data_IF_899085339985
#
_entry.id   IF_899085339985
#
_cell.length_a   1.000
_cell.length_b   1.000
_cell.length_c   1.000
_cell.angle_alpha   90.00
_cell.angle_beta   90.00
_cell.angle_gamma   90.00
#
_symmetry.space_group_name_H-M   'P 1'
#
loop_
_entity.id
_entity.type
_entity.pdbx_description
1 polymer ?
#
# COMPACT_ATOMS: atom_id res chain seq x y z
N UNK A 1 11.89 25.48 -6.86
CA UNK A 1 12.05 23.76 -6.81
C UNK A 1 10.96 23.21 -6.88
N UNK A 2 9.12 23.73 -6.35
CA UNK A 2 8.28 22.82 -7.00
C UNK A 2 8.13 22.69 -8.43
N UNK A 3 8.72 23.56 -9.48
CA UNK A 3 8.42 23.91 -10.90
C UNK A 3 9.21 22.84 -11.20
N UNK A 4 10.58 22.60 -10.77
CA UNK A 4 11.13 21.72 -11.01
C UNK A 4 10.83 19.87 -10.95
N UNK A 5 10.10 20.09 -9.53
CA UNK A 5 9.98 18.73 -9.01
C UNK A 5 8.77 18.15 -10.43
N UNK A 6 7.75 19.64 -10.45
CA UNK A 6 6.40 19.28 -11.50
C UNK A 6 7.06 18.78 -12.90
N UNK A 7 7.99 19.49 -13.26
CA UNK A 7 8.48 19.29 -14.68
C UNK A 7 9.31 17.38 -14.21
N UNK A 8 9.48 16.99 -13.21
CA UNK A 8 9.83 16.06 -13.25
C UNK A 8 8.95 14.57 -13.75
N UNK A 9 7.38 15.36 -12.84
CA UNK A 9 7.01 14.24 -12.59
C UNK A 9 6.29 14.03 -13.79
N UNK A 10 6.18 15.46 -14.76
CA UNK A 10 5.94 15.19 -16.14
C UNK A 10 6.13 14.50 -16.88
N UNK A 11 7.76 14.69 -16.86
CA UNK A 11 8.43 14.07 -17.49
C UNK A 11 8.46 12.40 -17.00
N UNK A 12 8.34 11.72 -15.80
CA UNK A 12 7.75 10.16 -15.29
C UNK A 12 6.72 9.89 -15.69
N UNK A 13 5.72 10.90 -15.83
CA UNK A 13 4.36 10.59 -17.03
C UNK A 13 4.41 9.94 -18.33
N UNK A 14 5.27 11.07 -19.12
CA UNK A 14 5.42 11.04 -20.28
C UNK A 14 5.86 10.07 -21.06
N UNK A 15 6.75 9.15 -20.07
CA UNK A 15 7.49 8.11 -20.29
C UNK A 15 6.81 6.83 -19.62
N UNK A 16 5.58 6.74 -18.91
CA UNK A 16 4.42 5.93 -18.58
C UNK A 16 3.56 5.82 -20.00
N UNK A 17 3.59 6.90 -20.36
CA UNK A 17 2.70 7.32 -21.49
C UNK A 17 2.86 6.23 -22.89
N UNK A 18 4.13 6.35 -23.04
CA UNK A 18 5.01 6.02 -24.12
C UNK A 18 5.00 4.48 -24.15
N UNK A 19 5.85 4.22 -22.60
CA UNK A 19 5.59 2.51 -22.33
C UNK A 19 6.51 1.94 -23.04
N UNK A 20 7.98 2.17 -23.74
CA UNK A 20 9.02 1.68 -24.76
C UNK A 20 9.79 1.14 -23.54
N UNK A 21 9.45 -0.14 -23.55
CA UNK A 21 11.10 -0.91 -22.96
C UNK A 21 12.23 -0.90 -22.94
N UNK A 22 12.36 -0.35 -24.61
CA UNK A 22 13.77 0.31 -25.10
C UNK A 22 14.03 1.03 -24.20
N UNK A 23 13.68 2.20 -23.91
CA UNK A 23 13.69 3.47 -22.89
C UNK A 23 14.12 2.99 -21.49
N UNK A 24 13.94 2.19 -20.86
CA UNK A 24 13.89 2.38 -19.13
C UNK A 24 15.08 2.43 -18.52
N UNK A 25 15.87 2.48 -19.37
CA UNK A 25 17.40 2.74 -18.91
C UNK A 25 17.67 4.02 -18.95
N UNK A 26 17.24 5.12 -19.97
CA UNK A 26 17.32 6.45 -20.55
C UNK A 26 16.57 7.23 -18.80
N UNK A 27 15.08 6.52 -18.57
CA UNK A 27 14.48 7.28 -17.95
C UNK A 27 15.00 6.57 -16.30
N UNK A 28 15.38 5.61 -15.91
CA UNK A 28 16.29 5.65 -15.03
C UNK A 28 17.40 6.73 -14.55
N UNK A 29 18.46 6.97 -15.71
CA UNK A 29 19.49 7.47 -15.65
C UNK A 29 18.67 9.38 -15.78
N UNK A 30 17.82 9.28 -16.23
CA UNK A 30 17.21 10.96 -16.37
C UNK A 30 16.71 11.06 -14.73
N UNK A 31 15.75 10.64 -14.07
CA UNK A 31 15.21 10.78 -12.77
C UNK A 31 15.36 10.01 -11.96
N UNK A 32 16.28 9.10 -12.00
CA UNK A 32 16.49 8.73 -10.27
C UNK A 32 17.98 9.20 -10.26
N UNK A 33 18.82 8.84 -8.87
CA UNK A 33 20.34 9.06 -8.84
C UNK A 33 20.57 7.34 -8.84
N UNK A 34 22.07 7.79 -8.53
CA UNK A 34 22.92 6.90 -9.05
C UNK A 34 22.76 5.22 -8.29
N UNK A 35 23.45 4.51 -8.89
CA UNK A 35 22.73 3.02 -8.94
C UNK A 35 22.79 1.96 -7.83
N UNK A 36 23.25 2.39 -6.96
CA UNK A 36 23.21 1.82 -6.04
C UNK A 36 22.11 1.98 -4.11
N UNK A 37 21.31 3.61 -4.57
CA UNK A 37 20.75 4.12 -3.41
C UNK A 37 19.31 4.29 -4.04
N UNK A 38 19.00 3.92 -4.83
CA UNK A 38 17.38 3.90 -5.13
C UNK A 38 16.91 2.42 -4.75
N UNK A 39 15.76 3.15 -4.03
CA UNK A 39 14.68 1.76 -3.64
C UNK A 39 13.47 2.20 -3.82
N UNK A 40 12.25 1.25 -4.62
CA UNK A 40 11.17 0.88 -4.73
C UNK A 40 10.27 0.51 -3.85
N UNK A 41 8.65 0.27 -3.64
CA UNK A 41 8.15 -0.23 -2.66
C UNK A 41 6.72 -0.23 -3.38
N UNK A 42 6.80 -1.06 -4.15
CA UNK A 42 5.87 -1.79 -5.33
C UNK A 42 4.45 -1.70 -4.69
N UNK A 43 3.52 -2.12 -5.11
CA UNK A 43 1.97 -2.15 -4.63
C UNK A 43 1.69 -3.98 -3.91
N UNK A 44 2.41 -4.68 -4.48
CA UNK A 44 2.15 -6.22 -4.01
C UNK A 44 3.55 -7.15 -3.81
N UNK A 45 3.44 -8.07 -3.15
CA UNK A 45 4.69 -8.67 -2.45
C UNK A 45 5.59 -8.97 -3.30
N UNK A 46 6.58 -8.95 -2.87
CA UNK A 46 8.04 -9.43 -4.27
C UNK A 46 8.43 -8.16 -4.99
N UNK A 47 7.65 -6.84 -4.78
CA UNK A 47 8.12 -5.35 -4.96
C UNK A 47 8.63 -4.54 -4.28
N UNK A 48 9.48 -5.19 -3.23
CA UNK A 48 10.45 -4.50 -2.39
C UNK A 48 11.78 -4.54 -3.98
N UNK A 49 11.49 -3.46 -4.62
CA UNK A 49 13.30 -3.55 -5.62
C UNK A 49 14.31 -2.53 -4.70
N UNK A 50 14.93 -3.07 -4.31
CA UNK A 50 17.15 -2.28 -3.68
C UNK A 50 17.62 -2.60 -4.64
N UNK A 51 18.00 -1.36 -5.55
CA UNK A 51 18.96 -0.95 -6.39
C UNK A 51 18.45 -0.84 -7.47
N UNK A 52 19.38 -0.44 -8.59
CA UNK A 52 19.02 -0.26 -9.57
C UNK A 52 18.56 -1.02 -11.02
N UNK A 53 19.02 -2.48 -10.55
CA UNK A 53 18.66 -3.48 -11.98
C UNK A 53 17.08 -3.77 -11.25
N UNK A 54 16.62 -3.64 -10.32
CA UNK A 54 15.72 -4.53 -9.48
C UNK A 54 14.61 -3.73 -9.58
N UNK A 55 14.69 -1.78 -9.33
CA UNK A 55 13.86 -0.91 -9.97
C UNK A 55 13.95 -0.76 -11.65
N UNK A 56 14.57 -0.62 -12.48
CA UNK A 56 14.75 -0.90 -13.87
C UNK A 56 13.78 -2.32 -13.69
N UNK A 57 13.54 -3.61 -13.27
CA UNK A 57 13.15 -4.59 -13.68
C UNK A 57 11.58 -4.11 -13.57
N UNK A 58 11.33 -3.74 -12.06
CA UNK A 58 9.86 -2.94 -11.84
C UNK A 58 9.25 -2.37 -13.16
N UNK A 59 9.97 -1.62 -13.19
CA UNK A 59 9.58 -0.39 -14.45
C UNK A 59 9.11 -1.25 -16.09
N UNK A 60 10.64 -2.61 -16.09
CA UNK A 60 10.19 -2.95 -17.19
C UNK A 60 9.18 -3.81 -17.27
N UNK A 61 8.64 -4.73 -16.21
CA UNK A 61 7.69 -5.46 -15.68
C UNK A 61 6.12 -4.38 -15.90
N UNK A 62 5.46 -3.47 -15.22
CA UNK A 62 4.58 -2.17 -15.48
C UNK A 62 4.96 -1.98 -16.72
N UNK A 63 5.55 -1.49 -17.71
CA UNK A 63 5.32 -1.03 -19.00
C UNK A 63 5.02 -2.31 -20.09
N UNK A 64 5.17 -3.52 -19.73
CA UNK A 64 4.57 -4.61 -20.79
C UNK A 64 3.35 -5.23 -20.18
N UNK A 65 2.93 -5.32 -19.01
CA UNK A 65 2.04 -5.64 -18.29
C UNK A 65 0.75 -4.88 -17.47
N UNK A 66 1.55 -3.48 -17.08
CA UNK A 66 0.37 -2.55 -16.44
C UNK A 66 -0.32 -1.29 -16.83
N UNK A 67 -1.31 -0.94 -17.11
CA UNK A 67 -2.04 0.22 -17.38
C UNK A 67 -1.72 1.22 -16.25
N UNK A 68 -0.88 1.66 -15.64
CA UNK A 68 -0.92 2.87 -15.28
C UNK A 68 -1.43 4.02 -16.18
N UNK A 69 -2.34 4.73 -16.10
CA UNK A 69 -2.91 6.22 -16.71
C UNK A 69 -2.50 7.36 -16.37
N UNK A 70 -2.66 8.07 -15.43
CA UNK A 70 -2.04 9.08 -15.09
C UNK A 70 -1.89 9.58 -13.81
N UNK A 71 -1.03 10.79 -13.57
CA UNK A 71 -0.87 11.17 -12.07
C UNK A 71 -1.53 12.37 -11.73
N UNK A 72 -2.42 12.44 -10.69
CA UNK A 72 -3.26 13.95 -10.78
C UNK A 72 -2.32 14.92 -10.09
N UNK A 73 -1.96 15.70 -11.11
CA UNK A 73 -1.26 17.01 -10.99
C UNK A 73 -1.84 17.91 -10.12
N UNK A 74 -3.58 18.21 -9.86
CA UNK A 74 -4.28 19.28 -9.15
C UNK A 74 -3.79 18.61 -7.79
N UNK A 75 -3.49 17.32 -7.32
CA UNK A 75 -4.26 17.60 -6.29
C UNK A 75 -1.94 16.66 -5.40
N UNK A 76 -1.25 17.00 -6.13
CA UNK A 76 -0.01 17.26 -5.54
C UNK A 76 -0.07 17.42 -4.17
N UNK A 77 0.96 16.97 -3.16
CA UNK A 77 1.59 17.63 -2.21
C UNK A 77 3.07 17.66 -2.10
N UNK A 78 3.46 18.40 -2.01
CA UNK A 78 5.13 18.97 -2.07
C UNK A 78 5.64 19.14 -0.71
N UNK A 79 6.31 18.92 -0.37
CA UNK A 79 7.26 19.08 0.65
C UNK A 79 8.59 19.00 0.96
N UNK A 80 9.34 20.61 1.16
CA UNK A 80 10.72 20.76 1.65
C UNK A 80 11.08 20.11 2.60
N UNK A 81 11.99 19.22 2.58
CA UNK A 81 12.59 18.78 4.06
C UNK A 81 14.25 19.13 3.82
N UNK A 82 14.29 20.08 3.47
CA UNK A 82 16.18 20.96 3.13
C UNK A 82 16.78 20.13 2.12
N UNK A 83 17.11 18.32 3.01
CA UNK A 83 18.38 17.52 2.14
C UNK A 83 17.36 16.88 1.33
N UNK A 84 15.85 16.87 1.38
CA UNK A 84 14.98 15.97 0.58
C UNK A 84 13.28 16.59 0.10
N UNK A 85 13.18 16.43 -0.52
CA UNK A 85 12.19 16.91 -1.35
C UNK A 85 10.92 15.28 -1.35
N UNK A 86 9.59 15.71 -0.73
CA UNK A 86 8.93 14.57 -0.48
C UNK A 86 7.74 14.82 -1.35
N UNK A 87 7.41 13.95 -2.42
CA UNK A 87 5.65 14.55 -2.99
C UNK A 87 5.07 13.38 -2.49
N UNK A 88 3.61 13.86 -2.65
CA UNK A 88 2.61 12.56 -2.43
C UNK A 88 2.06 13.11 -4.17
N UNK A 89 1.87 12.34 -4.96
CA UNK A 89 1.24 12.50 -5.62
C UNK A 89 -0.10 11.16 -5.79
N UNK A 90 -1.29 11.43 -5.83
CA UNK A 90 -2.47 10.96 -6.57
C UNK A 90 -2.20 10.61 -7.70
N UNK A 91 -2.55 9.27 -7.90
CA UNK A 91 -2.78 8.76 -9.09
C UNK A 91 -3.91 7.54 -9.10
N UNK A 92 -3.96 7.12 -11.16
CA UNK A 92 -4.72 6.45 -11.31
C UNK A 92 -4.74 5.39 -12.04
N UNK A 93 -4.66 3.60 -11.83
CA UNK A 93 -4.46 2.84 -12.96
C UNK A 93 -5.76 2.68 -13.02
N UNK A 94 -5.82 2.18 -14.79
CA UNK A 94 -6.79 1.38 -15.13
C UNK A 94 -6.93 -0.48 -15.27
N UNK A 95 -7.95 -1.00 -15.24
CA UNK A 95 -7.57 -2.90 -15.33
C UNK A 95 -8.86 -3.15 -16.14
N UNK A 96 -8.58 -3.58 -17.44
CA UNK A 96 -10.23 -4.33 -18.11
C UNK A 96 -10.74 -5.42 -17.48
N UNK A 97 -11.29 -6.02 -17.45
CA UNK A 97 -12.01 -7.39 -16.94
C UNK A 97 -12.31 -7.50 -18.39
N UNK A 98 -11.61 -8.69 -19.01
CA UNK A 98 -11.94 -8.84 -20.16
C UNK A 98 -13.59 -10.10 -19.94
N UNK A 99 -14.28 -9.91 -21.02
CA UNK A 99 -15.02 -11.59 -21.01
C UNK A 99 -14.78 -12.45 -20.83
N UNK A 100 -14.65 -13.66 -19.71
CA UNK A 100 -13.89 -14.52 -19.18
C UNK A 100 -13.83 -15.62 -20.14
N UNK A 101 -12.50 -16.43 -20.06
CA UNK A 101 -12.98 -17.68 -20.61
C UNK A 101 -13.10 -18.71 -19.16
N UNK A 102 -14.09 -18.85 -19.11
CA UNK A 102 -13.98 -19.49 -17.61
C UNK A 102 -13.92 -20.86 -17.19
N UNK A 103 -12.67 -21.28 -18.54
CA UNK A 103 -12.44 -23.01 -18.53
C UNK A 103 -11.21 -22.56 -17.50
N UNK A 104 -10.42 -21.75 -17.69
CA UNK A 104 -8.95 -21.30 -16.64
C UNK A 104 -9.23 -21.20 -15.65
N UNK A 105 -10.26 -20.63 -15.13
CA UNK A 105 -10.52 -20.42 -13.62
C UNK A 105 -11.18 -22.20 -13.07
N UNK A 106 -11.35 -22.65 -14.02
CA UNK A 106 -12.17 -24.05 -13.47
C UNK A 106 -10.60 -24.61 -13.11
N UNK A 107 -10.05 -24.49 -14.00
CA UNK A 107 -8.78 -25.53 -13.93
C UNK A 107 -7.91 -25.22 -12.62
N UNK A 108 -7.83 -24.19 -12.06
CA UNK A 108 -7.27 -23.15 -10.96
C UNK A 108 -7.86 -23.66 -9.69
N UNK A 109 -9.34 -23.50 -10.08
CA UNK A 109 -9.96 -24.43 -8.67
C UNK A 109 -10.04 -25.98 -8.05
N UNK A 110 -10.15 -26.58 -9.58
CA UNK A 110 -9.91 -28.00 -9.38
C UNK A 110 -8.04 -28.01 -8.60
N UNK A 111 -7.31 -27.55 -9.06
CA UNK A 111 -5.39 -27.38 -8.63
C UNK A 111 -5.62 -26.82 -6.98
N UNK A 112 -6.62 -25.87 -6.32
CA UNK A 112 -6.84 -25.50 -5.54
C UNK A 112 -7.43 -26.87 -4.25
N UNK A 113 -8.62 -27.56 -4.77
CA UNK A 113 -9.06 -28.49 -4.20
C UNK A 113 -8.48 -29.67 -4.31
N UNK A 114 -7.50 -29.98 -5.02
CA UNK A 114 -6.50 -31.15 -4.70
C UNK A 114 -5.48 -31.14 -3.84
N UNK A 115 -4.96 -29.85 -3.77
CA UNK A 115 -4.20 -29.63 -2.89
C UNK A 115 -4.82 -28.68 -1.42
N UNK A 116 -6.14 -29.17 -0.90
CA UNK A 116 -6.17 -28.47 0.37
C UNK A 116 -6.11 -29.06 0.91
N UNK A 117 -5.42 -27.81 2.06
CA UNK A 117 -5.02 -28.49 3.27
C UNK A 117 -6.37 -28.01 4.31
N UNK A 118 -7.47 -26.78 3.96
CA UNK A 118 -7.81 -26.38 4.53
C UNK A 118 -9.35 -26.32 3.84
N UNK A 119 -10.52 -27.51 3.66
CA UNK A 119 -11.21 -27.89 2.85
C UNK A 119 -12.81 -26.42 2.83
N UNK A 120 -12.20 -26.09 4.42
CA UNK A 120 -13.89 -24.84 4.67
C UNK A 120 -13.09 -23.78 4.31
N UNK A 121 -11.94 -23.14 4.34
CA UNK A 121 -11.41 -21.81 3.75
C UNK A 121 -10.66 -21.53 2.40
N UNK A 122 -10.76 -23.18 1.93
CA UNK A 122 -10.79 -23.25 0.25
C UNK A 122 -12.32 -22.59 -0.72
N UNK A 123 -13.27 -23.84 0.01
CA UNK A 123 -14.82 -23.42 -0.35
C UNK A 123 -15.16 -22.33 -0.32
N UNK A 124 -15.19 -21.34 0.94
CA UNK A 124 -15.12 -20.02 1.13
C UNK A 124 -14.72 -19.17 0.33
N UNK A 125 -13.16 -19.43 -0.31
CA UNK A 125 -12.03 -18.43 -0.74
C UNK A 125 -13.22 -18.67 -2.56
N UNK A 126 -12.96 -19.86 -2.88
CA UNK A 126 -13.77 -20.47 -3.91
C UNK A 126 -15.55 -19.52 -4.36
N UNK A 127 -16.07 -19.60 -3.03
CA UNK A 127 -17.00 -18.79 -3.27
C UNK A 127 -16.63 -17.18 -3.34
N UNK A 128 -16.02 -16.77 -2.64
CA UNK A 128 -16.07 -16.01 -2.61
C UNK A 128 -15.09 -15.32 -4.31
N UNK A 129 -14.53 -15.75 -4.47
CA UNK A 129 -13.92 -15.68 -6.02
C UNK A 129 -15.01 -15.16 -6.93
N UNK A 130 -16.10 -16.48 -7.09
CA UNK A 130 -17.30 -16.99 -7.65
C UNK A 130 -17.97 -15.55 -7.56
N UNK A 131 -18.56 -15.01 -6.48
CA UNK A 131 -19.23 -14.03 -6.27
C UNK A 131 -18.44 -12.70 -7.22
N UNK A 132 -17.47 -12.52 -7.62
CA UNK A 132 -16.99 -11.61 -8.50
C UNK A 132 -17.34 -11.67 -9.83
N UNK A 133 -16.86 -13.24 -10.20
CA UNK A 133 -17.01 -13.42 -11.43
C UNK A 133 -18.32 -13.90 -12.01
N UNK A 134 -19.36 -14.31 -11.49
CA UNK A 134 -20.50 -14.33 -11.66
C UNK A 134 -21.52 -13.44 -11.97
N UNK A 135 -21.15 -12.00 -11.96
CA UNK A 135 -22.00 -11.21 -11.85
C UNK A 135 -21.98 -11.12 -13.53
N UNK A 136 -23.13 -11.02 -13.95
CA UNK A 136 -23.43 -10.94 -15.45
C UNK A 136 -23.93 -9.49 -15.70
N UNK A 137 -22.88 -8.84 -16.53
CA UNK A 137 -23.43 -7.35 -17.11
C UNK A 137 -23.66 -6.91 -18.43
N UNK A 138 -24.55 -5.79 -18.82
CA UNK A 138 -24.74 -6.03 -20.45
C UNK A 138 -23.48 -5.40 -21.28
N UNK A 139 -22.41 -5.06 -20.79
CA UNK A 139 -21.06 -4.93 -21.12
C UNK A 139 -19.96 -6.06 -20.96
N UNK A 140 -19.38 -6.78 -22.07
CA UNK A 140 -18.92 -7.90 -22.04
C UNK A 140 -16.99 -7.48 -21.66
N UNK A 141 -16.89 -6.31 -22.06
CA UNK A 141 -15.24 -5.42 -21.51
C UNK A 141 -15.54 -4.58 -20.69
N UNK A 142 -14.95 -4.37 -19.41
CA UNK A 142 -15.29 -3.71 -18.33
C UNK A 142 -13.80 -3.10 -17.86
N UNK A 143 -13.91 -1.68 -18.29
CA UNK A 143 -12.80 -0.93 -17.70
C UNK A 143 -13.16 -0.24 -16.51
N UNK A 144 -12.06 -0.57 -15.28
CA UNK A 144 -12.12 0.51 -14.07
C UNK A 144 -10.85 1.12 -13.88
N UNK A 145 -11.56 2.01 -13.66
CA UNK A 145 -10.22 2.98 -13.05
C UNK A 145 -10.28 3.18 -11.21
N UNK A 146 -8.66 2.30 -10.93
CA UNK A 146 -8.65 2.62 -9.84
C UNK A 146 -7.32 3.76 -8.98
N UNK A 147 -7.69 4.09 -8.09
CA UNK A 147 -6.96 5.17 -7.49
C UNK A 147 -5.42 4.05 -7.01
N UNK A 148 -4.44 5.37 -6.58
CA UNK A 148 -3.17 4.75 -6.56
C UNK A 148 -2.47 5.67 -5.84
N UNK A 149 -1.33 5.36 -5.35
CA UNK A 149 -0.82 6.52 -4.34
C UNK A 149 1.20 6.47 -5.09
N UNK A 150 1.21 7.47 -5.21
CA UNK A 150 2.88 7.69 -5.20
C UNK A 150 3.52 8.82 -4.26
N UNK A 151 4.37 8.29 -3.43
CA UNK A 151 4.81 9.19 -2.67
C UNK A 151 6.74 8.80 -3.16
N UNK A 152 7.05 9.77 -3.79
CA UNK A 152 8.89 10.33 -4.12
C UNK A 152 9.28 11.00 -2.78
N UNK A 153 10.82 10.19 -2.89
CA UNK A 153 11.34 10.73 -2.21
C UNK A 153 12.68 11.58 -3.33
N UNK A 154 12.53 12.76 -3.34
CA UNK A 154 13.73 13.11 -4.54
C UNK A 154 14.58 13.83 -3.14
N UNK A 155 15.80 13.59 -4.14
CA UNK A 155 17.36 14.30 -3.52
C UNK A 155 18.43 15.15 -4.67
N UNK A 156 18.78 16.11 -4.10
CA UNK A 156 19.19 17.07 -4.94
C UNK A 156 20.54 16.41 -4.87
N UNK A 157 21.04 16.28 -6.15
CA UNK A 157 22.58 15.93 -6.66
C UNK A 157 23.33 16.59 -7.98
N UNK A 158 24.54 16.89 -7.74
CA UNK A 158 24.69 18.01 -8.87
C UNK A 158 24.00 18.96 -9.12
N UNK A 159 23.18 19.51 -8.07
CA UNK A 159 22.44 20.93 -8.93
C UNK A 159 20.88 20.29 -9.21
N UNK A 160 20.72 19.15 -9.18
CA UNK A 160 19.88 18.66 -9.86
C UNK A 160 18.72 17.95 -9.16
N UNK A 161 17.28 17.70 -9.19
CA UNK A 161 16.70 16.68 -8.72
C UNK A 161 16.39 15.66 -8.86
N UNK A 162 16.73 14.14 -7.73
CA UNK A 162 16.62 13.16 -8.65
C UNK A 162 15.70 12.28 -7.92
N UNK A 163 15.07 11.26 -8.16
CA UNK A 163 14.35 10.37 -7.56
C UNK A 163 15.06 8.71 -6.81
N UNK A 164 15.06 9.14 -5.06
CA UNK A 164 15.99 8.41 -4.37
C UNK A 164 14.81 7.56 -4.09
N UNK A 165 13.81 7.56 -3.96
CA UNK A 165 12.95 6.49 -3.58
C UNK A 165 11.51 6.60 -3.89
N UNK A 166 10.32 5.59 -4.27
CA UNK A 166 9.32 5.52 -4.74
C UNK A 166 8.61 4.65 -3.73
N UNK A 167 7.39 4.72 -2.94
CA UNK A 167 6.36 3.70 -3.00
C UNK A 167 4.70 3.72 -4.04
N UNK A 168 4.44 2.77 -4.43
CA UNK A 168 3.18 2.91 -4.61
C UNK A 168 2.53 2.13 -4.12
N UNK A 169 1.17 2.38 -4.01
CA UNK A 169 0.42 1.74 -3.13
C UNK A 169 -1.29 2.43 -3.62
N UNK A 170 -1.95 0.54 -3.23
CA UNK A 170 -3.46 1.12 -3.73
C UNK A 170 -3.77 1.49 -2.11
N UNK A 171 -4.92 2.41 -1.79
CA UNK A 171 -5.55 3.07 -1.06
C UNK A 171 -6.79 1.80 -0.59
N UNK A 172 -6.43 1.22 0.52
CA UNK A 172 -7.60 0.03 0.90
C UNK A 172 -8.24 -0.04 2.60
N UNK A 173 -9.11 0.01 2.27
CA UNK A 173 -10.12 -0.01 4.07
C UNK A 173 -9.58 -1.26 4.65
N UNK A 174 -9.38 -2.20 4.22
CA UNK A 174 -9.56 -3.60 4.58
C UNK A 174 -8.49 -4.50 3.55
N UNK A 175 -7.24 -5.20 4.31
CA UNK A 175 -6.49 -5.32 3.78
C UNK A 175 -6.91 -6.59 3.32
N UNK A 176 -6.76 -7.34 1.54
CA UNK A 176 -6.72 -8.94 1.13
C UNK A 176 -5.77 -10.26 1.98
N UNK A 177 -4.86 -9.54 1.92
CA UNK A 177 -3.76 -10.60 2.55
C UNK A 177 -3.74 -10.96 3.99
N UNK A 178 -3.48 -12.20 4.54
CA UNK A 178 -2.98 -11.94 6.53
C UNK A 178 -2.26 -13.09 6.59
N UNK A 179 -1.61 -12.78 7.05
CA UNK A 179 -0.83 -14.21 7.71
C UNK A 179 -0.78 -15.32 8.17
N UNK A 180 -1.81 -15.64 8.25
CA UNK A 180 -2.77 -16.73 8.39
C UNK A 180 -2.80 -17.86 7.29
N UNK A 181 -2.26 -17.33 5.84
CA UNK A 181 -2.42 -17.84 4.69
C UNK A 181 -1.39 -18.30 4.68
N UNK A 182 -0.66 -19.39 4.47
CA UNK A 182 0.67 -20.22 4.05
C UNK A 182 1.42 -19.10 2.89
N UNK A 183 0.95 -18.93 1.98
CA UNK A 183 1.27 -18.11 0.77
C UNK A 183 1.83 -16.81 1.01
N UNK A 184 0.73 -16.01 1.99
CA UNK A 184 0.91 -14.63 1.88
C UNK A 184 1.87 -14.21 3.43
N UNK A 185 2.17 -15.79 4.10
CA UNK A 185 3.39 -15.94 5.42
C UNK A 185 4.79 -16.17 4.41
N UNK A 186 4.78 -16.49 3.38
CA UNK A 186 5.76 -16.80 2.57
C UNK A 186 6.47 -16.20 2.01
N UNK A 187 5.22 -15.23 1.48
CA UNK A 187 5.87 -13.47 0.95
C UNK A 187 6.38 -12.77 1.77
N UNK A 188 5.50 -12.61 2.83
CA UNK A 188 5.90 -11.65 4.00
C UNK A 188 7.44 -12.18 4.83
N UNK A 189 7.53 -13.13 4.83
CA UNK A 189 8.59 -13.21 5.33
C UNK A 189 10.41 -12.96 4.44
N UNK A 190 9.93 -13.67 2.59
CA UNK A 190 11.06 -13.08 2.02
C UNK A 190 10.58 -11.87 1.38
N UNK A 191 10.50 -11.02 2.37
CA UNK A 191 10.19 -9.06 2.22
C UNK A 191 11.21 -9.09 3.42
N UNK A 192 11.09 -9.67 4.66
CA UNK A 192 12.15 -9.41 5.57
C UNK A 192 13.64 -9.96 5.26
N UNK A 193 13.73 -11.22 4.70
CA UNK A 193 14.64 -11.61 4.00
C UNK A 193 15.45 -10.68 3.34
N UNK A 194 14.75 -10.20 2.47
CA UNK A 194 15.05 -9.17 1.50
C UNK A 194 15.75 -7.93 1.95
N UNK A 195 15.03 -7.08 3.19
CA UNK A 195 15.16 -6.46 4.09
C UNK A 195 16.73 -6.79 4.74
N UNK A 196 16.95 -7.75 5.46
CA UNK A 196 17.96 -8.30 6.17
C UNK A 196 19.14 -8.55 5.03
N UNK A 197 19.05 -8.67 4.24
CA UNK A 197 20.20 -8.69 3.16
C UNK A 197 20.99 -7.41 2.71
N UNK A 198 20.22 -6.05 2.31
CA UNK A 198 20.24 -5.50 2.37
C UNK A 198 20.73 -3.97 2.96
N UNK A 199 20.31 -4.59 4.67
CA UNK A 199 20.52 -3.89 5.82
C UNK A 199 21.51 -3.19 5.91
N UNK A 200 21.66 -1.92 6.22
CA UNK A 200 23.24 -0.86 6.23
C UNK A 200 23.23 -0.92 7.48
N UNK A 201 24.93 -0.37 7.85
CA UNK A 201 25.23 -0.51 9.18
C UNK A 201 24.07 0.49 10.37
N UNK A 202 24.24 -0.40 11.22
CA UNK A 202 23.40 0.17 12.62
C UNK A 202 23.53 1.55 12.78
N UNK A 203 21.89 1.97 12.67
CA UNK A 203 21.96 3.46 12.81
C UNK A 203 21.26 3.47 14.45
N UNK A 204 21.96 3.38 15.77
CA UNK A 204 21.57 3.40 16.76
C UNK A 204 20.73 4.61 17.07
N UNK A 205 20.63 5.98 16.89
CA UNK A 205 19.72 6.87 16.75
C UNK A 205 18.38 6.44 16.31
N UNK A 206 18.49 6.14 14.99
CA UNK A 206 16.71 5.97 14.26
C UNK A 206 16.33 4.87 15.28
N UNK A 207 17.15 3.58 15.58
CA UNK A 207 16.72 2.56 15.82
C UNK A 207 15.52 2.68 17.43
N UNK A 208 16.82 3.68 18.40
CA UNK A 208 16.34 3.79 19.71
C UNK A 208 15.11 5.24 19.16
N UNK A 209 14.15 5.04 18.16
CA UNK A 209 12.95 5.70 18.07
C UNK A 209 12.08 4.72 17.44
N UNK A 210 12.85 3.91 16.80
CA UNK A 210 11.86 2.60 15.84
C UNK A 210 11.14 1.74 16.83
N UNK A 211 12.50 1.33 17.69
CA UNK A 211 11.96 -0.11 18.49
C UNK A 211 10.83 0.23 19.59
N UNK A 212 10.89 1.32 20.31
CA UNK A 212 9.57 2.02 21.16
C UNK A 212 8.68 2.10 20.54
N UNK A 213 8.63 2.98 19.24
CA UNK A 213 7.76 3.39 18.37
C UNK A 213 6.37 2.21 18.54
N UNK A 214 6.21 1.37 18.26
CA UNK A 214 4.55 0.49 18.07
C UNK A 214 4.38 0.65 19.41
N UNK A 215 5.03 0.01 20.34
CA UNK A 215 4.61 0.04 21.50
C UNK A 215 4.08 1.44 22.19
N UNK A 216 4.53 2.66 21.85
CA UNK A 216 3.90 3.93 22.38
C UNK A 216 2.82 4.17 21.43
N UNK A 217 2.69 4.09 20.02
CA UNK A 217 2.04 4.25 19.36
C UNK A 217 0.96 3.47 19.78
N UNK A 218 0.65 3.02 20.42
CA UNK A 218 -0.53 2.25 20.73
C UNK A 218 -0.69 2.43 22.28
N UNK A 219 0.00 2.58 23.01
CA UNK A 219 -0.45 2.88 24.51
C UNK A 219 -0.37 3.97 25.17
N UNK A 220 0.87 4.96 24.89
CA UNK A 220 0.95 6.65 25.18
C UNK A 220 -0.54 7.26 24.83
N UNK A 221 -0.48 8.07 25.73
CA UNK A 221 -1.90 9.29 25.47
C UNK A 221 -1.36 10.33 24.08
N UNK A 222 -2.45 10.46 23.24
CA UNK A 222 -2.22 10.70 21.89
C UNK A 222 -1.79 12.14 22.13
N UNK A 223 -1.57 12.52 22.44
CA UNK A 223 -0.63 14.27 22.75
C UNK A 223 0.47 13.98 23.08
N UNK A 224 0.91 13.01 24.06
CA UNK A 224 2.35 12.88 24.58
C UNK A 224 2.88 11.99 23.30
N UNK A 225 2.44 11.02 22.28
CA UNK A 225 2.93 9.88 21.55
C UNK A 225 3.27 11.13 20.56
N UNK A 226 2.05 12.21 19.79
CA UNK A 226 2.95 13.02 18.93
C UNK A 226 3.95 13.59 19.61
N UNK A 227 3.20 14.57 20.91
CA UNK A 227 4.81 15.25 20.68
C UNK A 227 6.15 14.46 21.19
N UNK A 228 5.87 13.13 21.19
CA UNK A 228 7.22 11.93 21.42
C UNK A 228 7.88 12.00 20.21
N UNK A 229 7.63 12.04 18.93
CA UNK A 229 7.47 10.95 17.73
C UNK A 229 7.62 11.76 16.21
N UNK A 230 6.49 12.96 16.56
CA UNK A 230 6.42 13.86 15.32
C UNK A 230 6.96 15.23 15.17
N UNK A 231 7.19 15.60 14.04
CA UNK A 231 7.26 17.39 13.74
C UNK A 231 6.11 18.04 12.94
N UNK A 232 5.45 18.26 13.69
CA UNK A 232 4.26 19.10 13.68
C UNK A 232 4.40 20.35 12.03
N UNK A 233 5.58 20.98 11.90
CA UNK A 233 5.97 22.38 11.01
C UNK A 233 5.71 21.47 9.70
N UNK A 234 6.02 20.30 9.14
CA UNK A 234 5.50 20.02 7.64
C UNK A 234 5.09 18.49 7.53
N UNK A 235 4.27 18.11 8.55
CA UNK A 235 3.83 16.67 8.45
C UNK A 235 2.91 16.24 7.33
N UNK A 236 3.37 14.99 7.37
CA UNK A 236 2.27 14.41 5.85
C UNK A 236 2.11 12.95 6.27
N UNK A 237 1.12 12.22 7.07
CA UNK A 237 1.07 11.24 7.69
C UNK A 237 -0.22 10.26 6.81
N UNK A 238 0.15 9.38 6.21
CA UNK A 238 -1.19 8.51 5.28
C UNK A 238 -1.13 7.47 5.86
N UNK A 239 -2.52 6.93 6.29
CA UNK A 239 -3.26 5.55 6.44
C UNK A 239 -3.39 4.30 5.31
N UNK A 240 -3.28 3.29 5.20
CA UNK A 240 -3.39 2.71 4.37
C UNK A 240 -4.71 2.90 3.39
N UNK A 241 -5.72 3.67 3.56
CA UNK A 241 -7.12 3.78 3.01
C UNK A 241 -6.64 5.50 2.60
N UNK A 242 -7.37 6.16 2.31
CA UNK A 242 -7.38 7.80 1.63
C UNK A 242 -7.04 9.02 2.99
N UNK A 243 -7.25 8.17 4.30
CA UNK A 243 -7.15 9.18 5.08
C UNK A 243 -5.64 9.90 4.81
N UNK A 244 -5.47 11.29 5.17
CA UNK A 244 -4.12 11.76 5.17
C UNK A 244 -4.00 12.92 6.12
N UNK A 245 -3.44 12.98 7.24
CA UNK A 245 -2.78 13.78 7.67
C UNK A 245 -1.59 15.63 7.64
N UNK A 246 -2.19 16.28 7.52
CA UNK A 246 -1.27 17.52 7.09
C UNK A 246 -1.00 18.39 8.92
N UNK A 247 -1.76 18.25 9.46
CA UNK A 247 -1.70 19.11 10.64
C UNK A 247 -2.23 18.34 12.22
N UNK A 248 -2.22 18.86 13.37
CA UNK A 248 -2.14 18.39 14.13
C UNK A 248 -3.52 17.72 14.92
N UNK A 249 -4.55 17.98 14.56
CA UNK A 249 -6.18 17.63 14.43
C UNK A 249 -6.30 16.49 13.76
N UNK A 250 -5.69 16.40 12.24
CA UNK A 250 -5.89 15.47 11.60
C UNK A 250 -4.89 14.23 12.00
N UNK A 251 -3.79 14.61 12.29
CA UNK A 251 -3.04 13.98 13.06
C UNK A 251 -3.55 12.82 14.16
N UNK A 252 -4.36 13.34 14.77
CA UNK A 252 -5.30 12.59 16.28
C UNK A 252 -6.50 12.32 15.68
N UNK A 253 -7.42 12.45 14.73
CA UNK A 253 -7.77 12.17 14.44
C UNK A 253 -7.80 10.16 13.58
N UNK A 254 -6.58 10.68 12.81
CA UNK A 254 -6.13 9.49 12.30
C UNK A 254 -5.49 8.26 13.48
N UNK A 255 -4.77 8.51 14.06
CA UNK A 255 -4.42 7.79 15.28
C UNK A 255 -5.21 7.26 15.98
N UNK A 256 -6.24 7.83 16.18
CA UNK A 256 -7.52 7.33 16.80
C UNK A 256 -8.19 6.46 16.27
N UNK A 257 -8.40 6.46 14.86
CA UNK A 257 -8.95 5.53 13.44
C UNK A 257 -8.13 4.35 13.30
N UNK A 258 -6.91 4.19 13.55
CA UNK A 258 -5.83 3.62 13.40
C UNK A 258 -5.96 2.56 15.14
N UNK A 259 -6.02 3.18 16.01
CA UNK A 259 -5.81 2.32 17.13
C UNK A 259 -7.76 1.24 17.45
N UNK A 260 -8.44 2.28 16.76
CA UNK A 260 -9.88 1.35 16.58
C UNK A 260 -9.78 0.62 15.78
N UNK A 261 -9.11 0.60 14.60
CA UNK A 261 -8.80 -0.87 13.55
C UNK A 261 -7.75 -1.84 13.90
N UNK A 262 -6.92 -1.08 14.55
CA UNK A 262 -5.86 -2.34 14.97
C UNK A 262 -5.91 -2.27 16.52
N UNK A 263 -5.46 -3.62 16.85
CA UNK A 263 -5.38 -3.51 18.90
C UNK A 263 -3.82 -3.20 18.92
N UNK A 264 -3.06 -4.03 18.10
CA UNK A 264 -1.86 -3.81 18.45
C UNK A 264 -1.24 -3.60 16.86
N UNK A 265 -0.13 -2.76 16.80
CA UNK A 265 0.69 -2.65 15.54
C UNK A 265 2.28 -3.18 15.41
N UNK A 266 3.13 -3.77 15.02
CA UNK A 266 4.55 -4.14 14.88
C UNK A 266 5.29 -3.73 13.61
N UNK A 267 6.20 -2.96 14.20
CA UNK A 267 7.18 -2.81 13.01
C UNK A 267 8.32 -3.24 13.16
N UNK A 268 8.88 -4.27 11.72
CA UNK A 268 10.36 -4.78 12.03
C UNK A 268 11.17 -3.68 11.95
N UNK A 269 11.58 -2.87 12.91
CA UNK A 269 12.84 -1.76 13.16
C UNK A 269 13.78 -2.83 13.26
N UNK A 270 13.86 -3.89 13.42
CA UNK A 270 15.58 -4.28 13.36
C UNK A 270 15.88 -4.92 12.31
N UNK A 271 14.94 -4.97 11.06
CA UNK A 271 15.66 -5.11 9.64
C UNK A 271 15.27 -3.92 8.10
N UNK A 272 14.43 -2.66 9.47
CA UNK A 272 14.55 -2.01 8.51
C UNK A 272 15.42 -0.93 7.51
N UNK A 273 15.41 -0.72 6.70
CA UNK A 273 16.19 -0.04 5.29
C UNK A 273 16.69 1.24 5.51
N UNK A 274 17.47 1.33 6.07
CA UNK A 274 17.46 3.06 6.26
C UNK A 274 18.59 3.98 5.59
N UNK A 275 17.66 5.03 4.78
CA UNK A 275 18.83 5.56 3.69
C UNK A 275 19.03 7.06 3.96
N UNK A 276 20.38 7.53 4.53
CA UNK A 276 20.78 9.00 4.84
C UNK A 276 20.39 9.38 3.68
N UNK A 277 19.88 10.69 3.73
CA UNK A 277 19.26 12.01 2.61
C UNK A 277 19.74 13.04 3.23
N UNK A 278 21.25 13.10 4.08
CA UNK A 278 22.05 14.85 4.41
C UNK A 278 21.16 14.70 6.14
N UNK A 279 20.37 15.09 6.37
CA UNK A 279 20.11 16.05 7.64
C UNK A 279 18.74 15.18 8.04
N UNK A 280 18.11 14.89 6.96
CA UNK A 280 16.99 13.33 7.45
C UNK A 280 17.09 12.16 6.88
N UNK A 281 16.39 11.10 7.62
CA UNK A 281 16.70 9.24 6.80
C UNK A 281 15.36 9.29 6.31
N UNK A 282 15.42 8.38 5.53
CA UNK A 282 13.76 7.89 4.44
C UNK A 282 14.61 6.24 5.26
N UNK A 283 13.38 5.76 5.20
CA UNK A 283 13.59 4.46 6.00
C UNK A 283 11.98 3.78 5.70
N UNK A 284 12.29 2.56 4.85
CA UNK A 284 11.20 1.48 4.49
C UNK A 284 11.57 0.05 5.29
N UNK A 285 10.73 -0.25 5.85
CA UNK A 285 10.03 -1.46 6.66
C UNK A 285 8.61 -2.33 6.21
N UNK A 286 8.56 -3.66 7.06
CA UNK A 286 7.11 -3.71 7.06
C UNK A 286 7.01 -4.37 8.41
N UNK A 287 5.56 -5.07 8.70
CA UNK A 287 5.18 -5.12 9.65
C UNK A 287 3.74 -5.57 10.04
N UNK A 288 3.02 -5.57 10.90
CA UNK A 288 1.73 -6.25 11.09
C UNK A 288 1.08 -5.12 12.18
N UNK A 289 -0.33 -5.14 11.26
CA UNK A 289 -1.43 -4.47 12.06
C UNK A 289 -2.13 -6.16 12.69
N UNK A 290 -2.75 -5.91 13.77
CA UNK A 290 -3.31 -6.74 14.57
C UNK A 290 -4.42 -6.62 14.69
N UNK A 291 -5.60 -7.58 14.71
CA UNK A 291 -6.48 -7.37 15.96
C UNK A 291 -7.18 -8.76 15.94
N UNK A 292 -7.87 -9.05 17.49
CA UNK A 292 -8.65 -9.84 17.34
C UNK A 292 -10.18 -9.71 17.08
N UNK A 293 -11.15 -10.43 15.99
CA UNK A 293 -12.35 -9.98 16.10
C UNK A 293 -12.91 -11.44 15.69
N UNK A 294 -13.81 -11.81 16.95
CA UNK A 294 -14.53 -12.81 16.93
C UNK A 294 -15.87 -13.27 15.90
N UNK A 295 -16.49 -14.22 15.40
CA UNK A 295 -17.18 -14.85 14.30
C UNK A 295 -18.61 -13.93 14.46
N UNK A 296 -18.85 -13.55 15.89
CA UNK A 296 -19.66 -13.43 16.17
C UNK A 296 -20.57 -11.62 15.78
N UNK A 297 -19.16 -10.80 16.26
CA UNK A 297 -18.98 -9.80 15.91
C UNK A 297 -18.98 -9.15 14.20
N UNK A 298 -17.83 -10.35 14.31
CA UNK A 298 -17.68 -10.54 12.51
C UNK A 298 -18.92 -10.17 11.56
N UNK A 299 -20.02 -11.46 11.23
CA UNK A 299 -21.00 -11.25 10.99
C UNK A 299 -22.42 -10.35 11.35
N UNK A 300 -21.99 -9.77 12.43
CA UNK A 300 -23.06 -8.50 12.62
C UNK A 300 -22.86 -7.54 11.88
N UNK A 301 -21.29 -7.15 11.85
CA UNK A 301 -20.56 -6.05 11.10
C UNK A 301 -20.77 -6.13 9.77
N UNK A 302 -20.98 -7.15 9.22
CA UNK A 302 -21.26 -7.62 7.89
C UNK A 302 -22.61 -7.68 7.68
N UNK A 303 -23.74 -8.08 8.77
CA UNK A 303 -25.21 -7.69 8.42
C UNK A 303 -25.44 -5.80 8.78
N UNK A 304 -25.09 -5.23 9.63
CA UNK A 304 -25.06 -3.70 9.24
C UNK A 304 -24.73 -3.19 8.12
N UNK A 305 -23.34 -4.04 7.60
CA UNK A 305 -23.17 -3.17 6.38
C UNK A 305 -24.09 -3.55 5.09
N UNK A 306 -24.44 -4.72 5.32
CA UNK A 306 -25.84 -5.43 4.34
C UNK A 306 -26.58 -4.16 4.49
N UNK A 307 -27.41 -3.82 5.61
CA UNK A 307 -28.59 -3.58 5.89
C UNK A 307 -28.34 -1.71 5.26
N UNK A 308 -27.35 -1.42 5.06
CA UNK A 308 -26.59 0.25 4.90
C UNK A 308 -26.86 -0.04 3.00
N UNK A 309 -26.29 -0.96 2.67
CA UNK A 309 -26.71 -1.23 1.32
C UNK A 309 -27.81 -1.58 0.69
N UNK A 310 -28.48 -1.98 1.33
CA UNK A 310 -30.01 -2.07 0.72
C UNK A 310 -31.01 -1.11 0.87
N UNK A 311 -30.74 -0.06 2.04
CA UNK A 311 -31.14 1.27 1.65
C UNK A 311 -30.36 2.30 1.39
N UNK A 312 -29.06 1.73 0.68
CA UNK A 312 -28.26 2.69 -0.66
C UNK A 312 -29.17 3.18 -1.33
N UNK A 313 -27.80 3.85 -2.39
CA UNK A 313 -29.06 4.63 -3.64
C UNK A 313 -28.60 3.75 -5.13
N UNK A 314 -28.04 2.62 -4.67
CA UNK A 314 -27.48 1.94 -5.93
C UNK A 314 -28.85 0.87 -6.58
N UNK A 315 -28.56 0.96 -7.29
CA UNK A 315 -29.54 -0.46 -8.44
C UNK A 315 -29.62 -1.41 -8.20
N UNK A 316 -30.89 -1.93 -7.91
CA UNK A 316 -31.23 -2.86 -7.53
C UNK A 316 -30.40 -4.49 -7.88
N UNK A 317 -30.17 -4.69 -9.11
CA UNK A 317 -29.24 -5.75 -9.49
C UNK A 317 -27.57 -5.47 -8.90
N UNK A 318 -27.14 -4.19 -8.82
CA UNK A 318 -25.63 -3.99 -7.93
C UNK A 318 -26.00 -3.68 -6.69
N UNK A 319 -27.27 -3.84 -6.06
CA UNK A 319 -27.49 -3.95 -4.43
C UNK A 319 -27.18 -5.40 -4.22
N UNK A 320 -27.88 -6.20 -4.75
CA UNK A 320 -27.80 -7.85 -4.87
C UNK A 320 -26.16 -8.49 -4.43
N UNK A 321 -25.29 -7.76 -6.21
CA UNK A 321 -24.20 -8.48 -6.42
C UNK A 321 -23.47 -7.83 -4.83
N UNK A 322 -23.42 -6.64 -4.53
CA UNK A 322 -22.63 -5.82 -3.38
C UNK A 322 -23.03 -6.75 -2.35
N UNK A 323 -24.42 -7.11 -2.02
CA UNK A 323 -24.77 -7.83 -0.69
C UNK A 323 -24.12 -9.70 -0.76
N UNK A 324 -23.76 -10.03 -2.00
CA UNK A 324 -23.39 -11.49 -2.16
C UNK A 324 -21.87 -11.62 -1.71
N UNK A 325 -21.27 -10.68 -2.69
CA UNK A 325 -19.84 -9.71 -1.99
C UNK A 325 -18.97 -9.90 -0.72
N UNK A 326 -20.05 -8.99 0.38
CA UNK A 326 -20.04 -8.98 1.64
C UNK A 326 -20.58 -10.16 2.46
N UNK A 327 -20.91 -11.16 2.06
CA UNK A 327 -21.30 -12.41 2.39
C UNK A 327 -20.03 -13.13 2.44
N UNK A 328 -19.77 -13.11 1.04
CA UNK A 328 -18.99 -14.24 0.51
C UNK A 328 -17.49 -13.86 1.02
N UNK A 329 -17.38 -12.39 1.43
CA UNK A 329 -16.03 -12.30 2.04
C UNK A 329 -16.25 -12.44 3.67
N UNK A 330 -17.50 -12.08 3.77
CA UNK A 330 -17.27 -12.34 5.60
C UNK A 330 -17.14 -14.00 5.84
N UNK A 331 -17.87 -15.12 5.02
CA UNK A 331 -17.63 -16.32 5.19
C UNK A 331 -15.94 -17.04 4.73
N UNK A 332 -15.44 -15.65 4.19
CA UNK A 332 -13.66 -16.15 3.76
C UNK A 332 -13.01 -16.06 4.76
N UNK A 333 -13.32 -15.13 5.50
CA UNK A 333 -12.02 -14.39 6.20
C UNK A 333 -12.72 -15.10 7.82
N UNK A 334 -13.76 -15.35 8.63
CA UNK A 334 -14.25 -16.11 9.80
C UNK A 334 -13.36 -17.70 9.03
N UNK A 335 -13.72 -17.99 7.78
CA UNK A 335 -13.30 -20.00 8.07
C UNK A 335 -11.76 -19.51 8.14
N UNK A 336 -10.97 -18.67 8.29
CA UNK A 336 -9.29 -18.66 7.89
C UNK A 336 -8.72 -18.34 9.33
N UNK A 337 -8.96 -17.78 10.11
CA UNK A 337 -8.78 -17.01 12.20
C UNK A 337 -10.09 -15.98 12.70
N UNK A 338 -9.92 -15.92 13.81
CA UNK A 338 -9.96 -14.86 14.47
C UNK A 338 -9.22 -13.65 14.99
N UNK A 339 -7.88 -14.57 14.10
CA UNK A 339 -6.96 -13.48 14.73
C UNK A 339 -6.76 -12.71 13.28
N UNK A 340 -6.66 -11.46 12.97
CA UNK A 340 -6.38 -11.22 11.88
C UNK A 340 -5.11 -10.14 11.80
N UNK A 341 -3.95 -10.80 11.79
CA UNK A 341 -2.57 -10.36 11.22
C UNK A 341 -2.36 -9.55 9.77
N UNK A 342 -2.37 -8.56 9.76
CA UNK A 342 -2.12 -7.72 8.54
C UNK A 342 -0.86 -7.52 8.16
N UNK A 343 -0.48 -7.87 7.48
CA UNK A 343 0.96 -6.98 6.80
C UNK A 343 0.99 -6.25 6.67
N UNK A 344 1.34 -5.09 6.89
CA UNK A 344 1.77 -4.00 6.70
C UNK A 344 2.90 -3.39 5.94
N UNK A 345 3.25 -2.35 4.91
CA UNK A 345 4.33 -1.76 4.62
C UNK A 345 4.41 -0.26 5.30
N UNK A 346 5.65 -0.22 5.95
CA UNK A 346 6.10 1.38 6.39
C UNK A 346 7.22 1.97 5.32
N UNK A 347 6.21 3.22 5.42
CA UNK A 347 7.82 3.97 4.81
C UNK A 347 7.52 5.54 5.21
N UNK A 348 8.63 5.62 6.12
CA UNK A 348 8.93 6.89 6.76
C UNK A 348 9.73 7.87 6.21
N UNK A 349 9.93 9.09 6.69
CA UNK A 349 10.89 10.38 6.66
C UNK A 349 10.99 10.67 8.17
N UNK A 350 12.08 11.20 8.42
CA UNK A 350 12.66 11.52 9.59
C UNK A 350 13.58 12.49 9.55
N UNK A 351 13.48 13.71 10.20
CA UNK A 351 14.47 14.81 10.52
C UNK A 351 14.91 14.58 12.08
N UNK A 352 16.61 15.45 11.87
CA UNK A 352 17.16 16.02 13.18
C UNK A 352 16.67 16.87 14.00
N UNK A 353 15.65 17.47 14.85
CA UNK A 353 16.02 18.97 15.30
C UNK A 353 16.11 18.70 16.79
N UNK A 354 17.04 19.37 16.99
CA UNK A 354 17.46 19.61 18.73
C UNK A 354 17.69 18.43 19.15
N UNK A 355 18.77 17.40 18.14
CA UNK A 355 19.43 16.19 18.90
C UNK A 355 18.10 15.00 18.81
N UNK A 356 17.01 15.42 18.52
CA UNK A 356 16.38 14.52 18.58
C UNK A 356 15.58 14.08 17.13
N UNK A 357 15.48 12.65 16.33
CA UNK A 357 14.74 12.11 15.43
C UNK A 357 13.25 12.44 15.54
N UNK A 358 12.69 13.27 14.54
CA UNK A 358 11.09 13.31 14.90
C UNK A 358 11.02 12.55 13.12
N UNK A 359 9.48 12.21 13.38
CA UNK A 359 8.52 11.45 12.05
C UNK A 359 8.26 13.16 11.64
N UNK A 360 7.84 13.19 9.94
CA UNK A 360 7.77 13.85 9.46
C UNK A 360 6.70 13.65 8.01
N UNK A 361 6.91 12.14 7.95
CA UNK A 361 6.31 11.22 7.06
C UNK A 361 6.16 10.24 7.63
N UNK A 362 5.00 9.80 7.29
CA UNK A 362 4.80 7.75 7.89
C UNK A 362 3.68 8.03 6.89
N UNK A 363 3.99 6.54 5.86
CA UNK A 363 2.37 5.72 5.56
C UNK A 363 2.76 4.97 5.67
N UNK A 364 1.61 4.24 5.98
CA UNK A 364 1.16 3.00 6.15
C UNK A 364 0.34 2.65 5.32
N UNK A 365 0.61 0.95 4.26
CA UNK A 365 0.08 0.37 2.82
C UNK A 365 -0.32 -0.62 3.36
N UNK A 366 -1.26 -1.69 3.30
CA UNK A 366 -0.99 -2.95 2.43
C UNK A 366 -0.35 -3.66 1.61
N UNK A 367 0.45 -4.28 1.20
CA UNK A 367 0.49 -5.20 -0.16
C UNK A 367 -0.65 -5.91 -0.64
N UNK A 368 -0.92 -5.20 -2.22
CA UNK A 368 -2.30 -5.40 -2.91
C UNK A 368 -1.76 -6.90 -3.24
N UNK A 369 -2.45 -7.77 -3.19
CA UNK A 369 -2.58 -9.22 -3.69
C UNK A 369 -3.57 -9.70 -5.36
N UNK A 370 -4.86 -9.55 -5.06
CA UNK A 370 -5.81 -9.61 -5.54
C UNK A 370 -6.73 -8.23 -6.19
N UNK A 371 -6.85 -8.62 -7.68
CA UNK A 371 -7.27 -7.87 -8.88
C UNK A 371 -9.10 -8.32 -8.54
N UNK A 372 -9.69 -8.19 -8.17
CA UNK A 372 -10.96 -8.24 -8.48
C UNK A 372 -11.92 -7.53 -8.57
N UNK A 373 -12.93 -7.58 -9.83
CA UNK A 373 -14.18 -6.47 -9.87
C UNK A 373 -14.74 -6.07 -9.14
N UNK A 374 -14.99 -4.47 -8.78
CA UNK A 374 -15.48 -3.93 -7.22
C UNK A 374 -15.45 -5.08 -6.31
N UNK A 375 -14.26 -5.41 -5.80
CA UNK A 375 -13.72 -5.56 -4.91
C UNK A 375 -13.60 -4.37 -3.88
N UNK A 376 -12.27 -3.25 -4.40
CA UNK A 376 -12.53 -2.33 -3.42
C UNK A 376 -13.29 -1.28 -3.77
N UNK A 377 -13.76 -0.14 -3.02
CA UNK A 377 -14.57 0.83 -2.77
C UNK A 377 -14.20 1.85 -3.94
N UNK A 378 -13.18 1.93 -3.96
CA UNK A 378 -12.20 2.75 -5.24
C UNK A 378 -12.36 2.64 -6.55
N UNK A 379 -12.63 1.51 -6.94
CA UNK A 379 -12.78 1.22 -8.41
C UNK A 379 -14.15 1.81 -9.44
N UNK A 380 -13.88 2.56 -10.40
CA UNK A 380 -14.81 3.38 -10.82
C UNK A 380 -15.03 2.72 -12.65
N UNK A 381 -15.75 2.20 -12.51
CA UNK A 381 -16.12 1.77 -14.17
C UNK A 381 -16.49 3.03 -14.74
N UNK A 382 -15.76 3.15 -16.15
CA UNK A 382 -15.26 4.15 -16.62
C UNK A 382 -15.67 4.12 -18.26
#
# INVERSE_FOLDING_TARGET
MKEKIIELLHEFQETYDKKDVNNVDQFMKKLFIDKENISILGTSFGELCLGYDECKKLFTDDWEYWSFEHLDFDHLIIKDYEDAVLVYAPAYFSFTFKHNNYGDYIDELKDQLNDSKNLQKDLTEINWIIAHFLHEREIKDRKYMLDLRLCFIFVKTNNEFKVKQIQFSVPEDYSDTRLALPEIKSAYESEIEKYLAHKTAENIEIQDVLKPFSHDFMNLDIDEMIHKYFDLENLLILHVDNQIAENLEDLKLLIKDIRKNWQSIEINSDVAYIKNNGKCVSILSNGLGKSYIDEETFYKNTKDKIIKIANGNLHEKEKLFVIRKEISTAMRDVSVSNEYDWPIRVHMLMKKHENRWLIQYLQFSYPFYYILENKNQFMKLV
#
